data_IF_786221610075
#
_entry.id   IF_786221610075
#
_cell.length_a   1.000
_cell.length_b   1.000
_cell.length_c   1.000
_cell.angle_alpha   90.00
_cell.angle_beta   90.00
_cell.angle_gamma   90.00
#
_symmetry.space_group_name_H-M   'P 1'
#
loop_
_entity.id
_entity.type
_entity.pdbx_description
1 polymer ?
#
# COMPACT_ATOMS: atom_id res chain seq x y z
N UNK A 1 19.22 7.66 -17.91
CA UNK A 1 18.73 6.60 -19.12
C UNK A 1 17.18 6.15 -18.92
N UNK A 2 16.57 6.11 -19.98
CA UNK A 2 14.87 6.01 -20.55
C UNK A 2 15.45 4.99 -20.81
N UNK A 3 13.63 4.31 -21.13
CA UNK A 3 13.33 2.96 -21.61
C UNK A 3 12.43 3.30 -22.53
N UNK A 4 12.47 3.23 -23.83
CA UNK A 4 11.47 3.59 -24.91
C UNK A 4 10.59 2.58 -25.82
N UNK A 5 9.05 2.40 -24.98
CA UNK A 5 8.70 1.41 -25.46
C UNK A 5 7.47 1.36 -26.57
N UNK A 6 6.61 0.94 -27.18
CA UNK A 6 5.84 1.07 -28.45
C UNK A 6 4.93 0.96 -28.55
N UNK A 7 4.14 1.28 -27.08
CA UNK A 7 2.95 1.19 -26.62
C UNK A 7 1.86 2.57 -27.52
N UNK A 8 0.93 1.71 -28.43
CA UNK A 8 0.16 2.62 -29.25
C UNK A 8 -0.93 2.84 -28.76
N UNK A 9 -1.87 3.87 -29.54
CA UNK A 9 -3.57 4.12 -28.86
C UNK A 9 -4.08 2.63 -28.60
N UNK A 10 -4.21 1.22 -29.26
CA UNK A 10 -5.09 0.40 -29.68
C UNK A 10 -4.85 -0.40 -28.16
N UNK A 11 -3.57 -0.35 -27.21
CA UNK A 11 -3.10 -0.63 -26.39
C UNK A 11 -3.79 -0.24 -25.17
N UNK A 12 -3.80 1.23 -25.01
CA UNK A 12 -4.80 1.74 -24.39
C UNK A 12 -6.08 1.60 -24.74
N UNK A 13 -6.63 1.35 -25.84
CA UNK A 13 -8.02 0.87 -25.54
C UNK A 13 -8.44 -0.25 -24.75
N UNK A 14 -7.18 -1.65 -25.37
CA UNK A 14 -7.47 -2.41 -24.39
C UNK A 14 -6.89 -2.66 -23.37
N UNK A 15 -6.09 -1.76 -22.44
CA UNK A 15 -5.83 -1.56 -21.07
C UNK A 15 -7.84 -1.15 -20.30
N UNK A 16 -7.90 0.08 -21.64
CA UNK A 16 -9.47 0.17 -21.11
C UNK A 16 -10.31 -0.97 -20.50
N UNK A 17 -10.72 -1.37 -21.39
CA UNK A 17 -11.75 -2.56 -21.17
C UNK A 17 -11.07 -3.74 -20.43
N UNK A 18 -10.35 -3.83 -20.02
CA UNK A 18 -9.56 -4.88 -19.16
C UNK A 18 -9.63 -4.21 -17.70
N UNK A 19 -9.73 -2.85 -17.74
CA UNK A 19 -9.28 -2.08 -16.41
C UNK A 19 -11.34 -2.26 -15.99
N UNK A 20 -11.39 -1.65 -16.95
CA UNK A 20 -13.39 -1.35 -16.49
C UNK A 20 -13.70 -2.73 -16.01
N UNK A 21 -13.74 -4.60 -16.80
CA UNK A 21 -14.20 -5.47 -16.52
C UNK A 21 -13.71 -5.81 -15.03
N UNK A 22 -12.49 -4.58 -14.71
CA UNK A 22 -12.25 -5.58 -13.24
C UNK A 22 -12.61 -4.48 -12.15
N UNK A 23 -13.47 -2.89 -12.61
CA UNK A 23 -14.11 -2.60 -11.67
C UNK A 23 -13.24 -1.10 -11.21
N UNK A 24 -12.40 -1.10 -12.42
CA UNK A 24 -10.87 0.27 -11.92
C UNK A 24 -11.89 1.53 -11.95
N UNK A 25 -11.28 2.23 -11.52
CA UNK A 25 -11.61 3.65 -10.91
C UNK A 25 -11.24 4.45 -12.11
N UNK A 26 -11.35 5.64 -12.30
CA UNK A 26 -10.60 6.88 -13.61
C UNK A 26 -9.33 6.71 -13.65
N UNK A 27 -8.33 6.31 -12.69
CA UNK A 27 -7.20 6.44 -13.06
C UNK A 27 -6.75 4.71 -14.02
N UNK A 28 -7.63 3.79 -13.66
CA UNK A 28 -7.31 2.77 -14.46
C UNK A 28 -8.19 2.85 -16.22
N UNK A 29 -9.10 3.62 -16.08
CA UNK A 29 -9.81 4.01 -17.37
C UNK A 29 -8.85 5.31 -18.06
N UNK A 30 -7.84 6.31 -17.72
CA UNK A 30 -7.77 7.21 -18.59
C UNK A 30 -6.33 6.64 -19.37
N UNK A 31 -6.16 5.26 -19.65
CA UNK A 31 -5.25 5.06 -20.58
C UNK A 31 -3.97 4.36 -20.41
N UNK A 32 -2.83 4.37 -20.99
CA UNK A 32 -1.81 4.45 -20.45
C UNK A 32 -0.60 5.23 -20.61
N UNK A 33 0.10 5.63 -19.47
CA UNK A 33 0.59 7.15 -19.57
C UNK A 33 1.46 7.42 -20.43
N UNK A 34 1.80 8.56 -21.23
CA UNK A 34 3.19 8.34 -21.95
C UNK A 34 4.23 8.89 -21.46
N UNK A 35 4.43 8.97 -19.56
CA UNK A 35 5.43 9.16 -19.02
C UNK A 35 4.59 8.66 -17.50
N UNK A 36 6.19 7.57 -17.42
CA UNK A 36 5.98 6.83 -15.85
C UNK A 36 6.98 6.50 -15.39
N UNK A 37 7.80 8.03 -14.96
CA UNK A 37 9.43 8.11 -14.06
C UNK A 37 10.41 7.49 -16.04
N UNK A 38 11.10 6.06 -15.31
CA UNK A 38 11.93 6.39 -16.23
C UNK A 38 11.53 5.25 -17.99
N UNK A 39 10.04 5.24 -17.68
CA UNK A 39 9.41 4.55 -18.91
C UNK A 39 8.76 5.50 -20.18
N UNK A 40 9.28 6.00 -21.02
CA UNK A 40 8.51 6.82 -21.95
C UNK A 40 7.65 5.86 -23.62
N UNK A 41 6.51 6.44 -23.90
CA UNK A 41 5.70 5.97 -24.35
C UNK A 41 4.85 6.56 -25.78
N UNK A 42 6.12 7.16 -26.87
CA UNK A 42 5.71 7.89 -27.95
C UNK A 42 5.05 8.06 -28.78
N UNK A 43 4.54 6.57 -28.65
CA UNK A 43 3.52 6.15 -29.70
C UNK A 43 1.75 6.58 -29.45
N UNK A 44 1.31 6.45 -27.81
CA UNK A 44 0.69 6.19 -27.03
C UNK A 44 -0.57 7.09 -27.75
N UNK A 45 -0.43 8.20 -28.69
CA UNK A 45 -1.41 8.97 -29.52
C UNK A 45 -1.74 8.26 -30.68
N UNK A 46 -1.07 7.63 -31.47
CA UNK A 46 -0.90 7.38 -32.50
C UNK A 46 -1.75 5.49 -32.80
N UNK A 47 -2.37 5.43 -33.81
CA UNK A 47 -3.46 4.44 -34.32
C UNK A 47 -2.20 3.21 -34.73
N UNK A 48 -2.13 1.83 -34.47
CA UNK A 48 -1.42 0.75 -34.94
C UNK A 48 -1.29 1.08 -36.54
N UNK A 49 -2.85 1.39 -37.24
CA UNK A 49 -2.40 1.87 -38.61
C UNK A 49 -1.97 2.70 -39.21
N UNK A 50 -1.63 3.77 -38.18
CA UNK A 50 -1.31 5.48 -39.07
C UNK A 50 0.57 4.72 -38.66
N UNK A 51 0.72 4.09 -37.66
CA UNK A 51 2.28 3.40 -37.08
C UNK A 51 3.19 2.50 -38.69
N UNK A 52 1.88 1.37 -38.65
CA UNK A 52 2.45 0.62 -40.09
C UNK A 52 2.14 1.42 -41.41
N UNK A 53 1.14 2.26 -41.76
CA UNK A 53 1.19 3.38 -42.93
C UNK A 53 2.60 4.08 -42.97
N UNK A 54 3.21 4.71 -41.71
CA UNK A 54 4.43 5.28 -41.79
C UNK A 54 5.56 4.20 -42.07
N UNK A 55 5.74 3.08 -41.17
CA UNK A 55 6.89 2.14 -41.83
C UNK A 55 6.69 1.57 -43.21
N UNK A 56 5.77 1.41 -43.50
CA UNK A 56 5.77 0.90 -45.29
C UNK A 56 6.24 2.09 -45.78
N UNK A 57 5.31 3.55 -45.50
CA UNK A 57 6.17 4.45 -46.31
C UNK A 57 7.58 4.67 -46.45
N UNK A 58 8.21 4.47 -45.08
CA UNK A 58 9.68 4.83 -45.00
C UNK A 58 10.54 3.61 -45.23
N UNK A 59 9.93 2.24 -45.82
CA UNK A 59 10.66 0.99 -45.69
C UNK A 59 11.35 0.27 -44.54
N UNK A 60 10.45 0.71 -43.78
CA UNK A 60 11.08 -0.02 -42.74
C UNK A 60 10.17 -1.18 -42.26
N UNK A 61 11.46 -2.19 -42.28
CA UNK A 61 11.21 -3.57 -41.90
C UNK A 61 10.78 -3.60 -40.06
N UNK A 62 10.02 -4.60 -40.19
CA UNK A 62 9.36 -5.27 -38.66
C UNK A 62 9.15 -6.68 -38.75
N UNK A 63 8.56 -7.21 -37.41
CA UNK A 63 8.13 -9.02 -37.48
C UNK A 63 6.88 -8.46 -36.70
N UNK A 64 6.31 -9.29 -36.94
CA UNK A 64 5.03 -9.60 -36.33
C UNK A 64 5.30 -11.10 -35.37
N UNK A 65 4.92 -10.49 -34.01
CA UNK A 65 5.00 -11.44 -33.09
C UNK A 65 3.39 -12.28 -33.28
N UNK A 66 4.08 -14.02 -33.37
CA UNK A 66 2.41 -14.77 -34.16
C UNK A 66 1.93 -15.22 -32.85
N UNK A 67 1.97 -15.09 -31.17
CA UNK A 67 1.23 -15.08 -29.89
C UNK A 67 0.15 -14.08 -30.50
N UNK A 68 0.26 -13.07 -31.24
CA UNK A 68 -0.62 -11.96 -31.24
C UNK A 68 -1.85 -12.60 -32.01
N UNK A 69 -1.96 -13.70 -32.82
CA UNK A 69 -3.50 -14.79 -32.87
C UNK A 69 -4.46 -15.14 -32.81
N UNK A 70 -3.19 -15.43 -30.97
CA UNK A 70 -4.15 -16.55 -30.39
C UNK A 70 -5.17 -15.40 -29.84
N UNK A 71 -6.48 -16.32 -28.76
CA UNK A 71 -7.08 -15.21 -28.21
C UNK A 71 -7.40 -16.37 -26.92
N UNK A 72 -6.35 -17.02 -26.57
CA UNK A 72 -6.17 -17.07 -25.26
C UNK A 72 -6.20 -16.46 -24.19
N UNK A 73 -5.80 -15.31 -24.43
CA UNK A 73 -5.15 -14.21 -23.42
C UNK A 73 -6.42 -13.10 -23.38
N UNK A 74 -7.40 -12.90 -22.40
CA UNK A 74 -8.26 -11.59 -22.80
C UNK A 74 -7.86 -10.61 -23.10
N UNK A 75 -6.73 -9.80 -23.05
CA UNK A 75 -5.97 -8.63 -24.21
C UNK A 75 -6.47 -8.82 -25.50
N UNK A 76 -6.16 -10.45 -26.54
CA UNK A 76 -5.80 -10.62 -26.94
C UNK A 76 -7.32 -10.76 -28.32
N UNK A 77 -8.33 -11.58 -27.09
CA UNK A 77 -9.75 -11.12 -27.45
C UNK A 77 -10.75 -9.84 -27.51
N UNK A 78 -10.06 -9.11 -26.84
CA UNK A 78 -10.71 -7.57 -26.83
C UNK A 78 -9.90 -7.42 -28.31
N UNK A 79 -8.59 -7.12 -28.54
CA UNK A 79 -8.37 -6.67 -29.71
C UNK A 79 -9.20 -7.43 -30.91
N UNK A 80 -9.45 -8.66 -31.29
CA UNK A 80 -9.42 -9.59 -32.19
C UNK A 80 -11.01 -9.74 -31.89
N UNK A 81 -11.50 -9.67 -31.46
CA UNK A 81 -13.18 -9.53 -31.15
C UNK A 81 -14.06 -8.47 -30.93
N UNK A 82 -13.61 -8.09 -29.85
CA UNK A 82 -14.30 -6.53 -28.93
C UNK A 82 -13.77 -5.22 -29.70
N UNK A 83 -12.74 -4.87 -30.23
CA UNK A 83 -12.53 -3.68 -31.29
C UNK A 83 -12.56 -3.54 -32.20
N UNK A 84 -12.96 -4.34 -33.27
CA UNK A 84 -13.30 -4.61 -34.73
C UNK A 84 -15.13 -4.71 -34.42
N UNK A 85 -15.44 -5.45 -33.40
CA UNK A 85 -17.18 -5.20 -33.17
C UNK A 85 -17.87 -3.51 -32.76
N UNK A 86 -16.94 -2.85 -32.26
CA UNK A 86 -17.22 -1.78 -31.62
C UNK A 86 -17.18 -0.76 -32.63
N UNK A 87 -15.96 -0.70 -33.45
CA UNK A 87 -16.12 -0.15 -34.98
C UNK A 87 -16.76 -0.42 -35.82
N UNK A 88 -17.60 -1.50 -35.88
CA UNK A 88 -18.39 -2.02 -36.78
C UNK A 88 -19.87 -1.33 -36.60
N UNK A 89 -20.22 -0.95 -35.02
CA UNK A 89 -21.40 -0.21 -34.71
C UNK A 89 -21.18 1.09 -35.44
N UNK A 90 -20.22 2.02 -34.47
CA UNK A 90 -20.08 3.39 -34.67
C UNK A 90 -18.12 3.58 -35.64
N UNK A 91 -18.90 3.65 -37.13
CA UNK A 91 -17.08 3.85 -38.18
C UNK A 91 -16.24 4.66 -37.60
N UNK A 92 -16.43 5.60 -36.72
CA UNK A 92 -14.98 6.34 -35.60
C UNK A 92 -14.98 6.59 -34.45
N UNK A 93 -15.55 4.83 -33.95
CA UNK A 93 -15.39 5.03 -32.20
C UNK A 93 -14.20 4.67 -31.85
N UNK A 94 -12.90 4.22 -32.78
CA UNK A 94 -11.78 4.92 -32.10
C UNK A 94 -11.05 6.30 -31.61
N UNK A 95 -11.50 7.06 -33.19
CA UNK A 95 -11.40 8.54 -32.80
C UNK A 95 -12.30 9.06 -31.45
N UNK A 96 -13.59 8.53 -31.73
CA UNK A 96 -14.93 9.08 -30.16
C UNK A 96 -14.24 8.59 -28.97
N UNK A 97 -13.21 7.48 -29.01
CA UNK A 97 -12.25 6.72 -27.82
C UNK A 97 -11.55 7.57 -27.71
N UNK A 98 -10.83 8.02 -28.25
CA UNK A 98 -9.44 9.16 -27.92
C UNK A 98 -9.69 10.19 -27.11
N UNK A 99 -11.06 10.70 -27.68
CA UNK A 99 -11.61 12.58 -27.40
C UNK A 99 -12.19 11.94 -25.81
N UNK A 100 -13.03 10.55 -25.77
CA UNK A 100 -13.42 10.17 -24.37
C UNK A 100 -12.41 10.24 -23.03
N UNK A 101 -11.61 9.48 -23.86
CA UNK A 101 -9.88 9.74 -22.75
C UNK A 101 -9.55 10.72 -22.26
N UNK A 102 -9.06 11.90 -23.62
CA UNK A 102 -8.96 12.94 -23.41
C UNK A 102 -9.93 14.16 -22.42
N UNK A 103 -11.06 13.74 -21.98
CA UNK A 103 -11.92 14.60 -20.85
C UNK A 103 -12.04 13.71 -19.93
N UNK A 104 -11.97 12.29 -19.71
CA UNK A 104 -11.58 11.60 -18.43
C UNK A 104 -10.14 12.20 -18.10
N UNK A 105 -9.13 11.97 -18.54
CA UNK A 105 -7.74 13.15 -18.50
C UNK A 105 -7.99 14.46 -18.05
N UNK A 106 -8.86 15.48 -18.75
CA UNK A 106 -8.85 16.87 -17.87
C UNK A 106 -9.84 16.63 -16.64
N UNK A 107 -10.74 15.81 -16.34
CA UNK A 107 -11.61 15.67 -15.37
C UNK A 107 -11.09 14.95 -13.91
N UNK A 108 -10.01 14.18 -14.26
CA UNK A 108 -8.98 13.85 -13.53
C UNK A 108 -7.90 14.63 -12.95
N UNK A 109 -7.67 15.41 -14.07
CA UNK A 109 -6.65 16.46 -13.08
C UNK A 109 -7.49 17.46 -12.28
N UNK A 110 -8.87 17.98 -12.35
CA UNK A 110 -9.48 18.59 -11.68
C UNK A 110 -10.27 17.82 -10.56
N UNK A 111 -10.05 16.58 -9.96
CA UNK A 111 -10.07 15.61 -9.20
C UNK A 111 -8.91 15.73 -8.12
N UNK A 112 -7.63 15.43 -9.09
CA UNK A 112 -6.15 15.80 -8.34
C UNK A 112 -5.98 16.84 -7.47
N UNK A 113 -6.42 18.01 -8.48
CA UNK A 113 -6.13 19.41 -7.87
C UNK A 113 -7.29 19.29 -6.48
N UNK A 114 -8.08 18.83 -6.66
CA UNK A 114 -9.31 19.03 -5.47
C UNK A 114 -8.69 18.56 -4.19
N UNK A 115 -8.65 17.05 -4.28
CA UNK A 115 -7.91 16.32 -3.53
C UNK A 115 -6.80 16.70 -2.83
N UNK A 116 -5.70 17.62 -3.41
CA UNK A 116 -4.40 17.99 -2.91
C UNK A 116 -5.04 19.47 -1.90
N UNK A 117 -6.06 20.29 -1.98
CA UNK A 117 -6.37 20.87 -1.55
C UNK A 117 -6.71 20.69 -0.15
N UNK A 118 -7.74 19.14 0.05
CA UNK A 118 -8.07 18.67 1.32
C UNK A 118 -7.57 18.32 1.83
N UNK A 119 -5.84 17.50 1.19
CA UNK A 119 -5.31 17.02 1.84
C UNK A 119 -4.64 18.01 2.57
N UNK A 120 -4.08 19.32 2.15
CA UNK A 120 -3.30 20.46 3.21
C UNK A 120 -4.54 21.01 4.35
N UNK A 121 -6.16 20.60 3.66
CA UNK A 121 -6.99 21.48 4.86
C UNK A 121 -7.44 20.25 6.31
N UNK A 122 -7.43 18.61 5.49
CA UNK A 122 -7.66 17.89 6.46
C UNK A 122 -7.06 17.18 7.06
N UNK A 123 -5.70 16.98 6.11
CA UNK A 123 -4.21 16.33 6.53
C UNK A 123 -3.38 16.87 7.93
N UNK A 124 -2.65 16.26 9.09
CA UNK A 124 -1.25 17.20 9.67
C UNK A 124 -0.48 15.66 9.96
N UNK A 125 0.66 16.08 10.28
CA UNK A 125 1.84 14.51 10.38
C UNK A 125 2.15 14.67 11.40
N UNK A 126 2.19 13.31 12.19
CA UNK A 126 3.45 13.72 13.49
C UNK A 126 3.89 12.17 12.93
N UNK A 127 5.18 12.80 13.14
CA UNK A 127 6.71 11.84 12.77
C UNK A 127 6.55 11.03 11.68
N UNK A 128 5.84 9.88 11.20
CA UNK A 128 5.99 9.16 10.33
C UNK A 128 4.65 8.67 10.11
N UNK A 129 3.36 9.34 10.85
CA UNK A 129 2.20 8.85 10.71
C UNK A 129 1.42 10.28 10.35
N UNK A 130 0.03 9.69 9.08
CA UNK A 130 -0.49 10.72 9.32
C UNK A 130 -2.09 10.71 9.65
N UNK A 131 -2.37 12.09 9.97
CA UNK A 131 -3.46 11.89 11.04
C UNK A 131 -4.58 12.81 10.05
N UNK A 132 -5.55 12.35 9.92
CA UNK A 132 -6.84 12.80 9.51
C UNK A 132 -8.08 13.61 10.14
N UNK A 133 -8.15 14.77 10.14
CA UNK A 133 -9.28 15.31 11.22
C UNK A 133 -10.77 14.80 10.81
N UNK A 134 -11.34 14.06 11.65
CA UNK A 134 -12.70 13.27 11.77
C UNK A 134 -13.81 14.86 11.50
N UNK A 135 -13.31 15.56 12.57
CA UNK A 135 -14.34 16.95 12.53
C UNK A 135 -14.82 17.39 10.67
N UNK A 136 -13.63 17.61 10.21
CA UNK A 136 -13.22 17.89 8.77
C UNK A 136 -14.42 17.37 8.07
N UNK A 137 -13.58 16.03 7.81
CA UNK A 137 -13.92 14.83 7.13
C UNK A 137 -15.34 14.59 7.22
N UNK A 138 -15.88 14.66 8.09
CA UNK A 138 -17.66 14.57 8.34
C UNK A 138 -18.33 15.74 7.71
N UNK A 139 -17.83 16.93 7.61
CA UNK A 139 -18.37 17.98 7.30
C UNK A 139 -18.19 18.21 5.80
N UNK A 140 -17.64 17.62 5.11
CA UNK A 140 -17.38 17.38 3.67
C UNK A 140 -18.02 16.30 2.73
N UNK A 141 -18.99 17.02 1.93
CA UNK A 141 -19.92 16.34 1.14
C UNK A 141 -18.40 15.48 0.47
N UNK A 142 -17.27 15.58 0.64
CA UNK A 142 -15.95 14.76 -0.30
C UNK A 142 -15.63 13.51 0.64
N UNK A 143 -15.80 13.27 1.76
CA UNK A 143 -15.52 12.15 2.58
C UNK A 143 -14.83 11.14 1.76
N UNK A 144 -15.76 10.46 0.77
CA UNK A 144 -15.86 8.83 -0.03
C UNK A 144 -14.59 8.83 -0.70
N UNK A 145 -14.75 10.21 -1.81
CA UNK A 145 -14.15 10.25 -2.53
C UNK A 145 -12.48 10.86 -1.76
N UNK A 146 -12.28 11.19 -1.10
CA UNK A 146 -11.58 11.97 -0.22
C UNK A 146 -10.16 10.58 -0.06
N UNK A 147 -10.91 10.00 0.87
CA UNK A 147 -10.77 9.08 1.31
C UNK A 147 -10.21 7.76 0.51
N UNK A 148 -10.98 7.29 -0.41
CA UNK A 148 -10.52 6.62 -1.44
C UNK A 148 -9.31 7.04 -2.08
N UNK A 149 -8.96 8.12 -2.70
CA UNK A 149 -7.83 8.88 -3.14
C UNK A 149 -6.27 8.67 -2.36
N UNK A 150 -7.02 8.99 -1.04
CA UNK A 150 -5.40 8.98 -0.01
C UNK A 150 -5.17 7.14 0.27
N UNK A 151 -6.07 6.28 0.18
CA UNK A 151 -5.56 5.10 1.36
C UNK A 151 -5.46 4.11 -0.08
N UNK A 152 -6.13 4.31 -1.33
CA UNK A 152 -6.05 3.41 -2.31
C UNK A 152 -4.42 2.77 -2.69
N UNK A 153 -3.40 3.63 -2.34
CA UNK A 153 -2.55 3.00 -2.75
C UNK A 153 -1.74 2.74 -1.53
N UNK A 154 -2.38 2.72 -0.40
CA UNK A 154 -1.79 1.62 0.75
C UNK A 154 -2.23 0.20 0.80
N UNK A 155 -2.78 -0.18 0.32
CA UNK A 155 -3.10 -1.50 -0.11
C UNK A 155 -4.79 -1.97 0.82
N UNK A 156 -5.34 -1.17 1.04
CA UNK A 156 -6.97 -1.20 1.77
C UNK A 156 -8.04 -1.53 0.89
N UNK A 157 -8.75 -2.67 1.16
CA UNK A 157 -9.61 -3.54 0.45
C UNK A 157 -11.14 -3.41 0.81
N UNK A 158 -11.19 -2.88 1.91
CA UNK A 158 -12.85 -3.02 2.83
C UNK A 158 -13.05 -1.71 3.09
N UNK A 159 -13.65 -0.91 1.68
CA UNK A 159 -13.75 0.38 2.10
C UNK A 159 -15.37 0.39 3.08
N UNK A 160 -15.97 -0.56 2.90
CA UNK A 160 -17.37 -0.07 4.13
C UNK A 160 -16.93 0.23 5.33
N UNK A 161 -16.06 -0.84 5.60
CA UNK A 161 -15.05 -0.36 7.05
C UNK A 161 -14.23 0.79 7.20
N UNK A 162 -14.26 0.98 6.11
CA UNK A 162 -12.41 2.52 6.17
C UNK A 162 -14.48 3.80 6.21
N UNK A 163 -15.11 3.81 5.45
CA UNK A 163 -16.25 4.71 5.37
C UNK A 163 -17.13 4.84 7.32
N UNK A 164 -16.84 3.78 7.71
CA UNK A 164 -17.66 3.99 9.05
C UNK A 164 -15.99 3.95 10.27
N UNK A 165 -15.09 3.78 9.86
CA UNK A 165 -14.39 3.83 10.66
C UNK A 165 -14.29 5.43 11.89
N UNK A 166 -14.87 6.32 11.30
CA UNK A 166 -14.65 7.31 12.06
C UNK A 166 -16.08 7.55 13.27
N UNK A 167 -17.02 6.75 12.85
CA UNK A 167 -17.74 6.46 13.54
C UNK A 167 -17.77 5.32 14.84
N UNK A 168 -16.75 4.55 14.70
CA UNK A 168 -16.48 3.13 15.43
C UNK A 168 -16.08 4.37 16.96
N UNK A 169 -15.58 2.98 17.46
CA UNK A 169 -15.14 3.02 18.80
C UNK A 169 -13.35 3.42 18.84
N UNK A 170 -12.92 4.20 20.05
CA UNK A 170 -11.61 4.49 19.92
C UNK A 170 -10.28 3.27 19.59
N UNK A 171 -9.27 2.90 18.64
CA UNK A 171 -9.29 2.41 18.69
C UNK A 171 -9.38 0.91 17.99
N UNK A 172 -10.46 1.37 17.53
CA UNK A 172 -10.52 0.22 16.32
C UNK A 172 -9.81 0.48 15.01
N UNK A 173 -9.64 -0.86 14.08
CA UNK A 173 -8.26 -0.64 13.81
C UNK A 173 -8.86 -1.16 12.23
N UNK A 174 -8.23 -0.80 10.96
CA UNK A 174 -8.42 -1.74 9.36
C UNK A 174 -6.68 -1.99 9.32
N UNK A 175 -6.72 -3.14 8.55
CA UNK A 175 -5.47 -3.61 8.15
C UNK A 175 -5.08 -3.57 6.89
N UNK A 176 -3.95 -3.07 6.46
CA UNK A 176 -3.78 -3.68 4.78
C UNK A 176 -2.25 -4.15 4.73
N UNK A 177 -1.46 -4.47 3.73
CA UNK A 177 -0.39 -5.18 3.93
C UNK A 177 0.71 -4.79 4.21
N UNK A 178 0.40 -3.22 4.29
CA UNK A 178 2.05 -2.06 4.53
C UNK A 178 1.13 -1.00 5.47
N UNK A 179 0.09 -0.97 5.88
CA UNK A 179 -0.34 0.07 7.12
C UNK A 179 -1.32 -0.77 7.78
N UNK A 180 -1.78 0.39 9.00
CA UNK A 180 -3.02 0.26 9.87
C UNK A 180 -3.34 1.50 9.70
N UNK A 181 -5.03 1.63 9.81
CA UNK A 181 -5.80 2.99 9.60
C UNK A 181 -6.40 2.85 11.44
N UNK A 182 -6.41 3.92 12.05
CA UNK A 182 -7.10 3.41 13.25
C UNK A 182 -8.27 4.49 13.66
N UNK A 183 -8.51 4.72 14.61
CA UNK A 183 -9.45 6.01 15.12
C UNK A 183 -8.79 5.97 16.90
N UNK A 184 -8.12 7.53 16.56
CA UNK A 184 -7.66 7.97 17.94
C UNK A 184 -8.68 9.45 18.25
N UNK A 185 -9.34 9.69 19.40
CA UNK A 185 -10.40 10.19 19.38
C UNK A 185 -10.89 11.18 18.59
N UNK A 186 -10.09 12.68 17.94
CA UNK A 186 -10.55 13.10 17.03
C UNK A 186 -10.33 12.88 15.39
N UNK A 187 -9.49 12.16 15.30
CA UNK A 187 -8.19 11.87 13.82
C UNK A 187 -8.49 10.07 13.55
N UNK A 188 -8.42 10.07 12.41
CA UNK A 188 -8.07 8.74 12.10
C UNK A 188 -6.58 8.65 11.56
N UNK A 189 -6.15 7.59 11.99
CA UNK A 189 -4.15 7.24 11.72
C UNK A 189 -4.13 6.63 10.89
N UNK A 190 -3.15 6.89 10.15
CA UNK A 190 -3.00 5.64 9.08
C UNK A 190 -0.89 6.43 9.29
N UNK A 191 -0.88 4.92 9.79
CA UNK A 191 1.04 4.26 10.12
C UNK A 191 1.28 2.69 9.33
N UNK A 192 2.64 3.18 9.39
CA UNK A 192 3.11 1.84 8.14
C UNK A 192 3.38 1.27 9.29
N UNK A 193 2.90 -0.11 9.02
CA UNK A 193 3.16 -1.29 9.89
C UNK A 193 4.79 -1.29 9.70
N UNK A 194 5.08 -1.33 11.30
CA UNK A 194 6.31 -2.10 11.63
C UNK A 194 6.37 -3.43 11.19
N UNK A 195 7.18 -3.53 10.04
CA UNK A 195 7.79 -5.02 9.87
C UNK A 195 8.64 -5.68 11.43
N UNK A 196 7.82 -6.23 12.68
CA UNK A 196 8.38 -6.88 13.59
C UNK A 196 9.28 -8.10 13.02
N UNK A 197 10.70 -7.86 12.62
CA UNK A 197 11.38 -8.85 11.68
C UNK A 197 11.53 -9.77 13.30
N UNK A 198 10.98 -11.01 13.17
CA UNK A 198 10.97 -11.99 14.16
C UNK A 198 12.23 -12.51 14.55
N UNK A 199 12.38 -11.51 15.85
CA UNK A 199 13.31 -11.60 16.60
C UNK A 199 13.37 -13.46 17.35
N UNK A 200 14.45 -14.36 17.04
CA UNK A 200 13.89 -15.24 17.74
C UNK A 200 15.58 -15.66 18.03
N UNK A 201 16.42 -15.38 18.80
CA UNK A 201 18.01 -15.69 19.34
C UNK A 201 18.04 -16.60 20.49
N UNK A 202 18.84 -17.79 20.25
CA UNK A 202 18.93 -18.27 21.10
C UNK A 202 20.71 -18.30 21.63
N UNK A 203 20.56 -18.31 23.34
CA UNK A 203 22.07 -17.70 23.74
C UNK A 203 22.28 -18.98 24.58
N UNK A 204 23.08 -19.89 24.05
CA UNK A 204 23.71 -21.04 24.92
C UNK A 204 24.39 -20.68 26.32
N UNK A 205 24.71 -19.09 26.60
CA UNK A 205 25.77 -18.76 27.35
C UNK A 205 25.66 -17.08 27.70
N UNK A 206 25.55 -16.74 28.67
CA UNK A 206 25.88 -14.85 28.68
C UNK A 206 26.83 -14.73 27.72
N UNK A 207 26.32 -13.64 27.27
CA UNK A 207 27.45 -12.63 26.11
C UNK A 207 27.64 -11.25 26.83
N UNK A 208 28.49 -10.42 25.88
CA UNK A 208 28.66 -9.24 27.02
C UNK A 208 27.68 -8.65 25.76
N UNK A 209 27.08 -8.56 25.16
CA UNK A 209 25.89 -7.78 24.13
C UNK A 209 25.33 -9.12 23.55
N UNK A 210 24.42 -8.80 23.11
CA UNK A 210 23.54 -9.06 21.79
C UNK A 210 23.15 -7.84 21.02
N UNK A 211 23.11 -7.88 19.67
CA UNK A 211 22.26 -6.54 18.99
C UNK A 211 21.11 -7.51 18.48
N UNK A 212 19.68 -6.66 18.83
CA UNK A 212 18.48 -7.66 17.29
C UNK A 212 17.97 -6.09 17.09
N UNK A 213 17.13 -6.19 16.00
CA UNK A 213 16.73 -5.40 15.11
C UNK A 213 18.04 -4.26 14.66
N UNK A 214 17.08 -2.97 14.61
CA UNK A 214 17.59 -2.14 13.19
C UNK A 214 18.70 -1.24 14.75
N UNK A 215 17.86 -1.21 15.80
CA UNK A 215 18.85 0.02 17.19
C UNK A 215 18.76 -0.66 18.93
N UNK A 216 18.49 -1.97 18.58
CA UNK A 216 18.47 -2.26 20.07
C UNK A 216 19.73 -3.69 20.34
N UNK A 217 20.11 -3.29 21.85
CA UNK A 217 21.15 -4.46 22.11
C UNK A 217 20.77 -4.72 23.75
N UNK A 218 21.26 -5.84 24.11
CA UNK A 218 21.06 -6.73 25.42
C UNK A 218 22.56 -6.50 25.61
N UNK A 219 22.95 -6.14 27.08
CA UNK A 219 23.97 -6.52 27.67
C UNK A 219 23.96 -7.40 28.91
N UNK A 220 24.74 -8.24 29.05
CA UNK A 220 24.63 -9.25 30.59
C UNK A 220 25.94 -8.40 31.29
N UNK A 221 25.56 -8.35 32.45
CA UNK A 221 26.76 -7.75 34.02
C UNK A 221 26.63 -8.46 34.64
N UNK A 222 27.70 -8.90 35.65
CA UNK A 222 27.38 -9.53 36.66
C UNK A 222 27.57 -8.22 37.58
N UNK A 223 26.41 -8.37 38.91
CA UNK A 223 25.99 -7.46 39.84
C UNK A 223 26.35 -8.37 40.90
N UNK A 224 26.65 -7.98 41.90
CA UNK A 224 26.95 -8.33 43.57
C UNK A 224 25.22 -8.07 44.09
N UNK A 225 25.16 -6.77 43.81
CA UNK A 225 23.79 -5.69 44.15
C UNK A 225 22.64 -5.88 43.49
N UNK A 226 21.47 -6.13 43.95
CA UNK A 226 20.48 -5.70 43.04
C UNK A 226 20.12 -4.78 42.80
N UNK A 227 20.22 -3.92 41.27
CA UNK A 227 19.53 -2.23 41.15
C UNK A 227 18.23 -2.01 41.36
N UNK A 228 17.61 -1.29 42.12
CA UNK A 228 16.18 -0.50 42.26
C UNK A 228 16.00 0.15 41.17
N UNK A 229 15.14 0.11 40.20
CA UNK A 229 14.46 1.26 39.50
C UNK A 229 15.86 1.95 38.14
N UNK A 230 16.20 1.34 36.91
CA UNK A 230 16.91 1.58 36.05
C UNK A 230 15.64 1.17 35.56
N UNK A 231 14.97 2.28 34.74
CA UNK A 231 13.73 1.85 33.39
C UNK A 231 14.64 0.49 32.54
N UNK A 232 15.80 0.07 32.16
CA UNK A 232 16.63 -0.73 31.29
C UNK A 232 17.17 -1.38 31.60
N UNK A 233 17.10 -1.70 33.10
CA UNK A 233 17.91 -3.13 33.82
C UNK A 233 17.06 -3.70 34.44
N UNK A 234 16.85 -5.13 34.32
CA UNK A 234 16.51 -5.90 34.65
C UNK A 234 17.57 -7.18 35.89
N UNK A 235 17.87 -7.20 37.05
CA UNK A 235 18.77 -8.11 37.60
C UNK A 235 17.62 -9.56 37.77
N UNK A 236 18.54 -10.16 37.72
CA UNK A 236 17.95 -11.62 37.53
C UNK A 236 19.32 -12.70 38.79
N UNK A 237 18.93 -13.37 39.42
CA UNK A 237 19.10 -14.46 40.13
C UNK A 237 20.18 -15.91 38.95
N UNK A 238 21.61 -15.65 38.89
CA UNK A 238 22.12 -16.23 37.61
C UNK A 238 21.82 -17.75 38.13
N UNK A 239 21.77 -18.26 38.98
CA UNK A 239 21.94 -19.92 39.74
C UNK A 239 20.59 -20.19 39.24
N UNK A 240 19.25 -19.56 38.67
CA UNK A 240 17.92 -19.80 38.25
C UNK A 240 17.95 -19.80 36.73
N UNK A 241 18.96 -19.17 36.16
CA UNK A 241 18.74 -19.13 34.40
C UNK A 241 19.00 -20.46 34.03
N UNK A 242 18.09 -21.80 33.36
CA UNK A 242 18.39 -21.98 32.49
C UNK A 242 18.93 -22.19 31.27
N UNK A 243 20.24 -22.36 30.63
CA UNK A 243 20.48 -22.09 29.27
C UNK A 243 20.10 -23.33 28.55
N UNK A 244 19.52 -23.32 27.20
CA UNK A 244 19.71 -21.69 26.53
C UNK A 244 18.73 -20.83 26.96
N UNK A 245 18.49 -19.89 27.16
CA UNK A 245 17.66 -18.67 27.15
C UNK A 245 17.59 -18.36 25.40
N UNK A 246 16.03 -18.04 25.41
CA UNK A 246 15.34 -17.84 24.15
C UNK A 246 15.31 -16.17 24.62
N UNK A 247 15.75 -15.18 23.44
CA UNK A 247 15.42 -14.07 23.34
C UNK A 247 14.38 -13.59 21.69
N UNK A 248 12.91 -13.68 22.22
CA UNK A 248 11.48 -13.48 21.08
C UNK A 248 11.15 -12.42 21.55
N UNK A 249 10.15 -12.40 20.16
CA UNK A 249 9.16 -11.10 19.61
C UNK A 249 7.79 -11.86 21.29
N UNK A 250 7.27 -11.71 21.86
CA UNK A 250 5.95 -12.02 22.88
C UNK A 250 4.95 -12.46 21.51
N UNK A 251 4.40 -14.07 22.13
CA UNK A 251 3.54 -14.61 21.41
C UNK A 251 2.29 -14.73 22.01
N UNK A 252 1.00 -15.10 21.65
CA UNK A 252 -0.18 -15.28 22.22
C UNK A 252 0.10 -15.89 23.12
N UNK A 253 -0.47 -15.77 24.36
CA UNK A 253 -0.46 -16.72 25.77
C UNK A 253 0.55 -16.90 26.82
N UNK A 254 1.42 -16.04 26.33
CA UNK A 254 2.47 -16.15 27.00
C UNK A 254 2.18 -14.93 28.38
N UNK A 255 3.11 -16.14 29.44
CA UNK A 255 2.73 -15.06 30.37
C UNK A 255 3.98 -15.06 31.71
N UNK A 256 4.15 -14.57 32.43
CA UNK A 256 4.97 -14.33 34.03
C UNK A 256 4.08 -14.45 35.13
N UNK A 257 4.76 -14.61 36.46
CA UNK A 257 4.49 -14.36 37.84
C UNK A 257 5.12 -13.37 37.84
N UNK A 258 4.47 -12.41 38.48
CA UNK A 258 4.71 -10.84 39.14
C UNK A 258 5.46 -11.09 40.30
N UNK A 259 6.59 -10.42 40.83
CA UNK A 259 6.99 -10.42 41.92
C UNK A 259 5.91 -9.69 42.98
N UNK A 260 5.61 -10.78 44.39
CA UNK A 260 4.68 -9.78 45.51
C UNK A 260 3.08 -10.82 44.76
N UNK A 261 3.11 -11.11 43.57
CA UNK A 261 1.64 -11.06 43.44
C UNK A 261 1.43 -12.78 43.40
N UNK A 262 0.09 -13.29 43.83
CA UNK A 262 0.08 -14.94 43.85
C UNK A 262 -0.87 -15.19 42.40
N UNK A 263 0.18 -16.07 41.36
CA UNK A 263 -0.23 -16.00 40.33
C UNK A 263 0.06 -15.68 39.06
N UNK A 264 -0.77 -15.90 37.74
CA UNK A 264 0.00 -15.56 36.20
C UNK A 264 -0.56 -14.61 35.91
N UNK A 265 0.71 -13.33 35.31
CA UNK A 265 0.10 -12.31 34.19
C UNK A 265 0.36 -13.04 32.89
N UNK A 266 -1.06 -12.31 32.11
CA UNK A 266 -0.43 -12.63 30.90
C UNK A 266 0.15 -11.44 30.17
N UNK A 267 1.40 -11.53 29.80
CA UNK A 267 2.55 -10.59 29.15
C UNK A 267 1.66 -9.40 28.16
N UNK A 268 0.89 -9.89 27.00
CA UNK A 268 -0.26 -8.86 26.49
C UNK A 268 -0.88 -8.10 27.29
N UNK A 269 -1.61 -8.58 28.33
CA UNK A 269 -2.52 -7.71 29.14
C UNK A 269 -1.37 -6.59 30.07
N UNK A 270 -0.16 -7.12 30.36
CA UNK A 270 0.51 -6.52 31.27
C UNK A 270 0.95 -4.91 30.27
N UNK A 271 1.83 -5.34 28.96
CA UNK A 271 2.04 -4.04 28.21
C UNK A 271 0.88 -3.38 27.96
N UNK A 272 -0.50 -3.46 27.48
CA UNK A 272 -1.59 -3.02 27.48
C UNK A 272 -1.73 -1.93 28.19
N UNK A 273 -2.26 -2.56 29.93
CA UNK A 273 -1.95 -2.07 31.08
C UNK A 273 -1.00 -1.02 31.20
N UNK A 274 0.37 -0.80 31.25
CA UNK A 274 1.13 0.12 31.11
C UNK A 274 1.50 1.07 29.50
N UNK A 275 0.22 0.62 28.30
CA UNK A 275 0.80 1.32 27.24
C UNK A 275 1.77 1.01 26.92
N UNK A 276 2.36 0.11 26.49
CA UNK A 276 3.72 -0.21 25.81
C UNK A 276 2.84 -0.98 24.65
N UNK A 277 3.38 -0.54 23.67
CA UNK A 277 3.27 -0.82 21.81
C UNK A 277 3.97 -2.24 21.39
#
# INVERSE_FOLDING_TARGET
NYILTAHHMNDSMESFFINLSRGSGIDGLIGIPENNGKILRPFTNFEKTEILKYAKKNKIKWREDASNQSNIYLRNKIRNELVPLLNSLEGNFTKNFQKSIRYLKLSNLLIYDKIEELMKEYISYDKNDILINIKKLNSSAHKEAFLYYLLRNYGFNDWDKILLLDQGERGKKIYSNTHILFKSFEKLVLRKKIQNNVVEITLDKPSKEIKFGNSSAISFHSAETVSKNKANLISVDFNKLLFPLKLRNVKNGDYFFPIGMVGKKKVVKFLKDRKIN
#
